data_IF_318963875634
#
_entry.id   IF_318963875634
#
_cell.length_a   1.000
_cell.length_b   1.000
_cell.length_c   1.000
_cell.angle_alpha   90.00
_cell.angle_beta   90.00
_cell.angle_gamma   90.00
#
_symmetry.space_group_name_H-M   'P 1'
#
loop_
_entity.id
_entity.type
_entity.pdbx_description
1 polymer ?
#
# COMPACT_ATOMS: atom_id res chain seq x y z
N UNK A 1 -11.84 -8.33 8.90
CA UNK A 1 -10.37 -7.90 8.66
C UNK A 1 -10.69 -8.36 7.03
N UNK A 2 -9.60 -7.57 6.50
CA UNK A 2 -9.64 -8.12 5.24
C UNK A 2 -7.88 -8.40 4.98
N UNK A 3 -8.25 -9.50 4.30
CA UNK A 3 -6.37 -9.77 3.41
C UNK A 3 -6.06 -8.77 2.75
N UNK A 4 -5.30 -8.44 2.85
CA UNK A 4 -4.49 -7.49 1.36
C UNK A 4 -3.38 -8.22 1.20
N UNK A 5 -3.19 -7.85 0.13
CA UNK A 5 -1.62 -7.87 -0.80
C UNK A 5 -1.57 -6.40 -0.71
N UNK A 6 0.03 -5.34 -1.41
CA UNK A 6 0.42 -4.75 -1.60
C UNK A 6 1.79 -4.69 -2.74
N UNK A 7 1.57 -4.50 -3.93
CA UNK A 7 2.26 -4.28 -4.89
C UNK A 7 2.64 -2.81 -5.46
N UNK A 8 3.97 -2.42 -5.34
CA UNK A 8 4.03 -0.81 -6.66
C UNK A 8 4.62 -1.59 -7.63
N UNK A 9 3.72 -1.29 -8.57
CA UNK A 9 3.82 -1.82 -9.91
C UNK A 9 4.19 -0.70 -10.88
N UNK A 10 4.04 1.11 -10.56
CA UNK A 10 4.46 1.44 -11.57
C UNK A 10 5.04 3.04 -11.02
N UNK A 11 5.30 3.98 -11.91
CA UNK A 11 5.16 5.59 -11.47
C UNK A 11 7.16 5.86 -11.06
N UNK A 12 7.09 7.25 -11.32
CA UNK A 12 8.61 7.55 -11.26
C UNK A 12 9.45 7.47 -10.14
N UNK A 13 8.70 6.94 -9.31
CA UNK A 13 9.19 6.78 -7.72
C UNK A 13 9.15 5.19 -7.22
N UNK A 14 8.62 4.35 -8.16
CA UNK A 14 8.73 3.14 -7.87
C UNK A 14 10.40 2.73 -7.41
N UNK A 15 11.16 2.81 -7.77
CA UNK A 15 12.67 2.23 -7.61
C UNK A 15 13.43 2.97 -6.31
N UNK A 16 12.58 4.04 -5.68
CA UNK A 16 12.70 4.81 -5.02
C UNK A 16 11.97 4.50 -3.48
N UNK A 17 10.69 3.65 -3.65
CA UNK A 17 9.68 3.49 -2.42
C UNK A 17 10.15 2.45 -1.51
N UNK A 18 10.75 2.34 -0.87
CA UNK A 18 10.84 1.52 0.37
C UNK A 18 10.05 0.96 1.00
N UNK A 19 8.58 1.26 1.56
CA UNK A 19 7.94 0.51 2.01
C UNK A 19 6.63 1.36 1.84
N UNK A 20 5.06 0.64 2.05
CA UNK A 20 3.93 0.94 2.24
C UNK A 20 3.39 0.08 3.50
N UNK A 21 2.40 1.01 3.91
CA UNK A 21 1.60 0.86 5.06
C UNK A 21 0.13 0.74 4.78
N UNK A 22 -0.97 0.13 5.13
CA UNK A 22 -2.42 0.28 4.68
C UNK A 22 -2.91 0.00 6.35
N UNK A 23 -3.35 1.17 6.72
CA UNK A 23 -3.30 1.06 8.70
C UNK A 23 -1.92 0.59 9.57
N UNK A 24 -2.36 -0.22 10.25
CA UNK A 24 -1.29 -0.94 10.97
C UNK A 24 -0.02 -1.65 10.61
N UNK A 25 -0.91 -1.98 9.18
CA UNK A 25 0.49 -3.23 8.65
C UNK A 25 1.18 -2.57 7.61
N UNK A 26 2.44 -3.67 7.27
CA UNK A 26 3.45 -2.96 6.45
C UNK A 26 4.20 -3.63 5.17
N UNK A 27 4.47 -3.51 4.15
CA UNK A 27 5.23 -3.82 3.45
C UNK A 27 6.55 -3.62 2.92
N UNK A 28 7.46 -4.09 2.74
CA UNK A 28 8.83 -3.75 2.22
C UNK A 28 9.37 -3.38 3.33
N UNK A 29 10.35 -2.34 3.56
CA UNK A 29 11.76 -2.14 5.02
C UNK A 29 11.12 -2.18 5.71
N UNK A 30 11.18 -3.32 6.55
CA UNK A 30 10.96 -3.53 8.42
C UNK A 30 9.83 -4.44 8.20
N UNK A 31 8.85 -4.21 7.05
CA UNK A 31 7.79 -5.23 6.68
C UNK A 31 7.81 -6.75 6.29
N UNK A 32 6.84 -7.27 6.11
CA UNK A 32 6.99 -8.29 5.24
C UNK A 32 6.91 -7.68 3.47
N UNK A 33 7.43 -8.80 3.04
CA UNK A 33 7.49 -8.67 1.81
C UNK A 33 6.37 -8.32 0.94
N UNK A 34 6.24 -7.56 -0.36
CA UNK A 34 5.16 -6.84 -1.23
C UNK A 34 4.99 -8.61 -1.20
N UNK A 35 3.38 -8.56 -2.25
CA UNK A 35 2.46 -9.33 -2.27
C UNK A 35 2.08 -10.58 -1.27
N UNK A 36 2.74 -10.51 -0.13
CA UNK A 36 2.52 -11.22 0.99
C UNK A 36 1.51 -10.61 0.92
N UNK A 37 0.32 -11.57 2.13
CA UNK A 37 -1.19 -11.65 2.58
C UNK A 37 -1.08 -10.45 3.83
N UNK A 38 -1.20 -9.89 4.39
CA UNK A 38 -1.71 -9.57 5.82
C UNK A 38 -3.07 -9.00 6.16
N UNK A 39 -3.85 -9.07 7.04
CA UNK A 39 -4.86 -8.90 8.03
C UNK A 39 -4.96 -7.48 8.58
N UNK A 40 -5.48 -6.22 7.72
CA UNK A 40 -5.74 -5.03 7.80
C UNK A 40 -7.38 -4.95 8.83
N UNK A 41 -7.45 -4.29 9.15
CA UNK A 41 -8.70 -3.58 9.88
C UNK A 41 -10.02 -3.20 8.86
N UNK A 42 -11.14 -3.35 8.61
CA UNK A 42 -12.04 -2.76 7.82
C UNK A 42 -12.13 -1.41 7.99
N UNK A 43 -13.08 -0.95 7.04
CA UNK A 43 -13.25 0.46 7.05
C UNK A 43 -12.04 1.55 6.41
N UNK A 44 -12.36 2.47 6.30
CA UNK A 44 -11.10 3.86 6.28
C UNK A 44 -9.89 3.94 6.81
N UNK A 45 -8.69 3.34 5.82
CA UNK A 45 -7.56 2.85 6.60
C UNK A 45 -6.90 4.09 5.73
N UNK A 46 -5.67 5.10 6.41
CA UNK A 46 -4.42 5.19 6.08
C UNK A 46 -3.45 4.06 4.83
N UNK A 47 -3.18 4.73 3.70
CA UNK A 47 -2.22 4.29 2.74
C UNK A 47 -1.06 4.65 2.75
N UNK A 48 0.06 5.06 3.60
CA UNK A 48 1.17 5.53 3.37
C UNK A 48 2.34 4.79 2.42
N UNK A 49 2.79 5.19 1.65
CA UNK A 49 3.86 5.15 1.00
C UNK A 49 5.75 5.63 1.82
N UNK A 50 6.32 5.44 1.89
CA UNK A 50 7.64 5.85 1.95
C UNK A 50 8.54 5.43 0.79
N UNK A 51 9.05 6.57 1.02
CA UNK A 51 10.70 6.84 -0.21
C UNK A 51 11.75 7.21 0.08
N UNK A 52 13.04 7.23 -0.53
CA UNK A 52 13.93 7.72 0.10
C UNK A 52 14.54 9.37 -0.61
N UNK A 53 13.30 9.69 -1.49
CA UNK A 53 13.82 11.25 -2.48
C UNK A 53 12.28 11.99 -1.52
N UNK A 54 12.29 13.45 -1.79
CA UNK A 54 11.30 14.11 -0.87
C UNK A 54 10.27 14.60 -1.87
N UNK A 55 8.82 14.32 -0.99
CA UNK A 55 8.87 13.87 0.57
C UNK A 55 8.92 12.41 0.80
N UNK A 56 9.55 12.47 1.86
CA UNK A 56 10.13 10.87 2.17
C UNK A 56 8.99 9.74 2.53
N UNK A 57 7.23 10.72 2.68
CA UNK A 57 5.79 9.70 3.09
C UNK A 57 4.99 10.58 1.94
N UNK A 58 4.23 10.32 0.97
CA UNK A 58 3.06 10.64 0.42
C UNK A 58 1.60 9.65 1.08
N UNK A 59 0.54 10.23 1.41
CA UNK A 59 -0.66 9.42 2.01
C UNK A 59 -1.78 9.72 1.62
N UNK A 60 -2.70 8.56 1.55
CA UNK A 60 -4.33 8.62 1.14
C UNK A 60 -4.88 7.76 2.08
N UNK A 61 -5.89 8.58 2.39
CA UNK A 61 -7.46 7.20 2.94
C UNK A 61 -8.06 6.27 1.65
N UNK A 62 -7.52 5.15 2.03
CA UNK A 62 -7.90 3.78 1.93
C UNK A 62 -9.24 3.80 2.44
N UNK A 63 -10.62 2.86 1.44
CA UNK A 63 -11.34 2.51 2.01
C UNK A 63 -10.96 0.68 2.03
N UNK A 64 -11.04 0.09 3.10
CA UNK A 64 -10.87 -1.29 3.20
C UNK A 64 -11.88 -2.52 3.63
N UNK A 65 -12.59 -2.91 2.19
CA UNK A 65 -13.65 -3.25 2.59
C UNK A 65 -13.90 -4.64 2.81
N UNK A 66 -14.58 -5.27 3.78
CA UNK A 66 -14.50 -6.79 4.60
C UNK A 66 -15.21 -7.62 3.90
N UNK A 67 -15.56 -7.34 2.56
CA UNK A 67 -16.78 -8.20 1.83
C UNK A 67 -16.35 -9.27 0.40
N UNK A 68 -16.49 -10.31 0.96
CA UNK A 68 -16.72 -11.51 0.59
C UNK A 68 -15.22 -12.33 0.26
N UNK A 69 -15.16 -13.65 -0.65
CA UNK A 69 -14.00 -14.49 0.18
C UNK A 69 -13.08 -14.02 -0.86
N UNK A 70 -11.59 -13.71 -0.38
CA UNK A 70 -10.61 -13.48 -1.44
C UNK A 70 -9.45 -12.53 -0.51
N UNK A 71 -7.96 -12.36 -1.09
CA UNK A 71 -7.34 -11.14 -0.64
C UNK A 71 -7.38 -10.42 -1.11
N UNK A 72 -7.80 -8.86 -0.94
CA UNK A 72 -7.67 -7.88 -1.99
C UNK A 72 -6.18 -7.62 -3.13
N UNK A 73 -6.04 -7.77 -3.95
CA UNK A 73 -4.99 -7.06 -4.00
C UNK A 73 -4.58 -5.76 -4.57
N UNK A 74 -3.57 -4.93 -3.91
CA UNK A 74 -3.62 -2.99 -4.04
C UNK A 74 -2.39 -2.77 -5.23
N UNK A 75 -2.54 -2.99 -6.42
CA UNK A 75 -1.65 -2.69 -6.92
C UNK A 75 -0.95 -0.35 -6.85
N UNK A 76 -0.08 -0.42 -6.48
CA UNK A 76 0.44 1.21 -5.85
C UNK A 76 1.35 1.56 -6.88
N UNK A 77 0.62 2.65 -7.75
CA UNK A 77 1.64 3.45 -8.82
C UNK A 77 2.21 4.65 -7.91
N UNK A 78 3.36 5.03 -7.78
CA UNK A 78 4.31 5.92 -6.72
C UNK A 78 5.05 7.14 -7.92
N UNK A 79 4.30 8.39 -7.68
CA UNK A 79 4.84 9.40 -8.28
C UNK A 79 5.47 10.43 -6.79
N UNK A 80 6.14 11.62 -7.97
CA UNK A 80 7.06 12.48 -7.00
C UNK A 80 6.07 13.13 -5.56
N UNK A 81 4.76 13.16 -5.97
CA UNK A 81 4.18 13.65 -4.90
C UNK A 81 2.84 13.24 -4.84
N UNK A 82 2.07 12.34 -6.09
CA UNK A 82 0.86 11.20 -5.66
C UNK A 82 1.22 10.19 -6.19
N UNK A 83 0.13 9.66 -5.28
CA UNK A 83 -0.11 7.67 -5.69
C UNK A 83 -1.50 7.50 -5.80
N UNK A 84 -1.64 6.86 -6.38
CA UNK A 84 -2.85 5.77 -7.33
C UNK A 84 -2.78 5.06 -6.90
N UNK A 85 -3.92 4.00 -6.99
CA UNK A 85 -4.16 2.77 -6.30
C UNK A 85 -5.36 1.78 -7.14
N UNK A 86 -4.72 1.06 -7.60
CA UNK A 86 -6.04 0.10 -8.17
C UNK A 86 -6.30 -0.96 -7.66
N UNK A 87 -7.48 -1.54 -6.96
CA UNK A 87 -7.63 -2.93 -6.48
C UNK A 87 -7.60 -3.96 -7.80
N UNK A 88 -7.18 -5.07 -7.89
CA UNK A 88 -7.38 -5.73 -8.69
C UNK A 88 -8.08 -7.72 -8.36
#
# INVERSE_FOLDING_TARGET
MAGIRVYVVGGTEQENTTAVTVGPQRWGQNGQAYGTVQQVPAGFQPLTVFKTTQPPSISITLEVRPDYPGDHTLNVTVNLNTISVAEV
#
